data_IF_626027502664
#
_entry.id   IF_626027502664
#
_cell.length_a   1.000
_cell.length_b   1.000
_cell.length_c   1.000
_cell.angle_alpha   90.00
_cell.angle_beta   90.00
_cell.angle_gamma   90.00
#
_symmetry.space_group_name_H-M   'P 1'
#
loop_
_entity.id
_entity.type
_entity.pdbx_description
1 polymer ?
#
# COMPACT_ATOMS: atom_id res chain seq x y z
N UNK A 1 -34.27 59.62 31.41
CA UNK A 1 -33.04 58.43 31.21
C UNK A 1 -32.02 58.26 30.15
N UNK A 2 -31.58 59.03 29.58
CA UNK A 2 -30.61 58.68 28.51
C UNK A 2 -29.70 59.75 28.36
N UNK A 3 -28.35 59.50 28.97
CA UNK A 3 -27.35 59.91 28.57
C UNK A 3 -25.74 59.15 28.99
N UNK A 4 -26.29 58.21 28.80
CA UNK A 4 -25.15 56.89 29.04
C UNK A 4 -24.48 56.34 27.93
N UNK A 5 -24.97 56.71 26.46
CA UNK A 5 -25.06 55.78 25.44
C UNK A 5 -23.78 56.39 24.82
N UNK A 6 -24.12 57.58 24.54
CA UNK A 6 -22.72 58.61 23.87
C UNK A 6 -21.57 58.65 24.23
N UNK A 7 -21.30 58.20 25.40
CA UNK A 7 -19.59 58.28 25.63
C UNK A 7 -19.08 56.95 25.54
N UNK A 8 -19.76 55.64 25.24
CA UNK A 8 -19.00 54.47 24.98
C UNK A 8 -18.45 54.07 24.23
N UNK A 9 -19.60 55.31 23.16
CA UNK A 9 -19.21 55.46 21.43
C UNK A 9 -17.98 55.35 20.96
N UNK A 10 -17.37 56.92 21.57
CA UNK A 10 -16.41 57.83 21.14
C UNK A 10 -14.76 57.18 22.05
N UNK A 11 -14.87 56.56 22.83
CA UNK A 11 -14.02 55.64 23.61
C UNK A 11 -13.46 54.71 22.87
N UNK A 12 -14.49 54.02 22.13
CA UNK A 12 -14.38 52.59 20.99
C UNK A 12 -13.62 53.00 19.42
N UNK A 13 -14.38 54.20 19.36
CA UNK A 13 -13.86 55.29 17.95
C UNK A 13 -12.25 55.69 18.03
N UNK A 14 -11.75 55.93 19.61
CA UNK A 14 -10.80 56.64 19.89
C UNK A 14 -9.65 55.63 19.59
N UNK A 15 -9.74 54.22 20.32
CA UNK A 15 -8.98 53.37 20.59
C UNK A 15 -8.69 52.38 19.32
N UNK A 16 -9.64 52.17 18.54
CA UNK A 16 -9.70 52.14 16.93
C UNK A 16 -8.79 52.92 16.25
N UNK A 17 -8.75 54.06 16.10
CA UNK A 17 -7.95 54.93 15.47
C UNK A 17 -6.26 54.62 16.14
N UNK A 18 -6.33 54.76 17.42
CA UNK A 18 -4.82 54.33 17.99
C UNK A 18 -4.50 53.10 17.06
N UNK A 19 -5.24 52.09 17.47
CA UNK A 19 -4.69 50.73 16.76
C UNK A 19 -4.43 51.09 15.32
N UNK A 20 -5.14 51.42 14.74
CA UNK A 20 -5.11 51.89 12.92
C UNK A 20 -3.55 52.73 13.01
N UNK A 21 -3.41 53.32 13.80
CA UNK A 21 -1.33 54.15 13.69
C UNK A 21 -0.81 53.83 14.24
N UNK A 22 -0.95 52.63 15.22
CA UNK A 22 0.37 51.48 15.29
C UNK A 22 0.75 50.31 14.51
N UNK A 23 -0.75 50.04 13.57
CA UNK A 23 -0.18 49.53 12.70
C UNK A 23 0.74 49.96 11.26
N UNK A 24 0.09 51.20 11.06
CA UNK A 24 0.70 51.88 10.09
C UNK A 24 2.21 51.99 10.01
N UNK A 25 2.75 52.37 11.26
CA UNK A 25 4.00 52.71 11.86
C UNK A 25 4.93 51.15 11.32
N UNK A 26 4.46 50.27 11.97
CA UNK A 26 5.16 48.34 11.22
C UNK A 26 4.69 48.21 10.26
N UNK A 27 3.77 48.42 9.72
CA UNK A 27 3.15 48.33 8.05
C UNK A 27 4.29 49.00 7.44
N UNK A 28 4.68 50.37 7.67
CA UNK A 28 5.75 50.92 6.90
C UNK A 28 7.02 50.84 6.91
N UNK A 29 7.94 49.89 7.72
CA UNK A 29 8.70 49.02 7.39
C UNK A 29 8.59 47.77 7.05
N UNK A 30 7.19 47.17 6.55
CA UNK A 30 7.43 45.81 5.90
C UNK A 30 6.84 46.91 4.10
N UNK A 31 6.52 47.96 3.58
CA UNK A 31 6.45 48.20 2.53
C UNK A 31 7.80 48.73 2.22
N UNK A 32 8.67 49.23 3.02
CA UNK A 32 9.72 49.52 2.75
C UNK A 32 10.42 48.49 1.98
N UNK A 33 10.18 47.28 3.33
CA UNK A 33 11.00 46.12 2.59
C UNK A 33 10.31 45.28 0.97
N UNK A 34 9.18 45.47 1.02
CA UNK A 34 8.74 45.41 -0.05
C UNK A 34 8.95 45.87 -1.51
N UNK A 35 9.08 47.35 -1.20
CA UNK A 35 9.42 48.02 -1.93
C UNK A 35 10.61 48.03 -2.68
N UNK A 36 11.61 47.53 -1.80
CA UNK A 36 13.04 47.16 -2.26
C UNK A 36 13.10 45.97 -3.43
N UNK A 37 12.14 46.44 -4.71
CA UNK A 37 12.79 45.29 -5.60
C UNK A 37 13.89 45.59 -6.75
N UNK A 38 14.86 45.16 -5.60
CA UNK A 38 15.61 44.10 -6.60
C UNK A 38 14.84 43.64 -7.68
N UNK A 39 15.33 44.15 -9.27
CA UNK A 39 14.81 43.61 -10.49
C UNK A 39 15.50 41.87 -10.29
N UNK A 40 14.44 41.12 -9.72
CA UNK A 40 14.63 39.50 -9.45
C UNK A 40 14.21 39.32 -11.02
N UNK A 41 15.50 38.47 -11.72
CA UNK A 41 14.79 38.25 -13.19
C UNK A 41 13.58 37.40 -13.04
N UNK A 42 12.80 37.02 -13.90
CA UNK A 42 11.64 36.68 -14.26
C UNK A 42 12.09 35.37 -14.34
N UNK A 43 11.52 35.00 -12.87
CA UNK A 43 11.78 33.33 -12.94
C UNK A 43 10.88 32.56 -13.89
N UNK A 44 11.82 32.16 -15.39
CA UNK A 44 11.27 31.14 -16.14
C UNK A 44 10.73 29.90 -15.76
N UNK A 45 9.25 29.42 -16.59
CA UNK A 45 8.48 28.62 -15.91
C UNK A 45 9.16 27.21 -16.32
N UNK A 46 10.14 26.51 -15.22
CA UNK A 46 10.82 25.08 -16.05
C UNK A 46 9.65 24.08 -16.46
N UNK A 47 9.71 23.97 -17.53
CA UNK A 47 8.92 22.71 -18.69
C UNK A 47 9.52 21.21 -17.55
N UNK A 48 8.57 20.25 -18.13
CA UNK A 48 8.46 19.18 -17.01
C UNK A 48 9.56 18.41 -17.47
N UNK A 49 9.87 18.43 -18.99
CA UNK A 49 10.82 17.67 -19.96
C UNK A 49 11.94 18.50 -19.13
N UNK A 50 12.46 19.39 -18.52
CA UNK A 50 13.72 19.88 -18.27
C UNK A 50 13.41 19.82 -16.64
N UNK A 51 12.86 19.01 -16.20
CA UNK A 51 13.03 18.69 -14.83
C UNK A 51 13.91 17.47 -14.60
N UNK A 52 14.93 17.56 -13.81
CA UNK A 52 15.99 16.56 -13.34
C UNK A 52 15.31 15.05 -12.96
N UNK A 53 13.50 14.68 -12.63
CA UNK A 53 12.88 13.86 -12.08
C UNK A 53 12.86 13.41 -13.56
N UNK A 54 12.15 14.14 -14.77
CA UNK A 54 12.03 13.55 -16.14
C UNK A 54 12.93 13.13 -16.94
N UNK A 55 14.09 13.28 -16.05
CA UNK A 55 15.39 12.96 -17.34
C UNK A 55 15.99 12.12 -16.57
N UNK A 56 16.06 11.80 -15.71
CA UNK A 56 16.53 10.94 -14.58
C UNK A 56 15.42 9.52 -14.98
N UNK A 57 14.06 9.75 -15.40
CA UNK A 57 13.44 8.56 -15.73
C UNK A 57 13.20 8.15 -17.22
N UNK A 58 14.16 9.34 -17.95
CA UNK A 58 14.28 9.07 -19.72
C UNK A 58 15.52 8.28 -19.33
N UNK A 59 16.66 8.39 -18.92
CA UNK A 59 18.19 7.84 -18.46
C UNK A 59 17.70 6.43 -18.44
N UNK A 60 17.08 6.37 -17.55
CA UNK A 60 17.18 4.73 -16.95
C UNK A 60 15.92 4.03 -18.09
N UNK A 61 15.03 4.76 -19.02
CA UNK A 61 14.69 3.76 -20.09
C UNK A 61 15.33 3.49 -21.24
N UNK A 62 16.39 5.10 -21.42
CA UNK A 62 17.00 4.25 -22.76
C UNK A 62 18.25 3.30 -22.64
N UNK A 63 18.51 3.41 -21.22
CA UNK A 63 19.49 2.66 -20.88
C UNK A 63 19.36 1.03 -20.67
N UNK A 64 17.81 1.00 -20.56
CA UNK A 64 17.00 -0.41 -20.37
C UNK A 64 16.80 -0.90 -22.19
N UNK A 65 16.00 -0.06 -23.11
CA UNK A 65 16.59 -0.21 -24.60
C UNK A 65 17.61 -0.40 -24.89
N UNK A 66 18.85 0.58 -24.79
CA UNK A 66 19.98 0.11 -25.55
C UNK A 66 20.64 -1.26 -24.64
N UNK A 67 20.37 -1.72 -23.43
CA UNK A 67 20.63 -3.16 -23.35
C UNK A 67 20.04 -3.91 -23.41
N UNK A 68 19.48 -4.02 -24.96
CA UNK A 68 17.75 -4.59 -25.70
C UNK A 68 17.54 -5.90 -24.29
N UNK A 69 16.96 -5.07 -23.10
CA UNK A 69 16.41 -5.62 -22.05
C UNK A 69 14.87 -4.99 -22.22
N UNK A 70 13.74 -5.81 -22.32
CA UNK A 70 11.95 -5.17 -22.34
C UNK A 70 11.95 -4.61 -21.24
N UNK A 71 11.32 -3.95 -21.27
CA UNK A 71 10.82 -3.25 -20.16
C UNK A 71 9.29 -4.27 -19.77
N UNK A 72 9.31 -4.70 -18.52
CA UNK A 72 8.38 -5.72 -17.72
C UNK A 72 7.61 -4.98 -17.02
N UNK A 73 7.50 -3.76 -16.73
CA UNK A 73 6.33 -3.29 -16.31
C UNK A 73 5.32 -2.58 -16.91
N UNK A 74 4.17 -2.44 -16.86
CA UNK A 74 2.97 -1.68 -18.04
C UNK A 74 2.82 -3.11 -18.76
N UNK A 75 3.37 -4.28 -18.67
CA UNK A 75 2.39 -5.13 -19.55
C UNK A 75 0.81 -5.23 -19.83
N UNK A 76 0.25 -4.95 -20.38
CA UNK A 76 -1.39 -4.61 -20.89
C UNK A 76 -1.73 -6.76 -20.72
N UNK A 77 -3.14 -6.50 -20.13
CA UNK A 77 -3.76 -7.82 -19.85
C UNK A 77 -5.08 -7.62 -20.84
N UNK A 78 -5.44 -8.29 -21.48
CA UNK A 78 -6.15 -8.03 -22.50
C UNK A 78 -7.71 -8.95 -21.72
N UNK A 79 -7.58 -9.78 -20.80
CA UNK A 79 -8.46 -10.43 -20.21
C UNK A 79 -8.45 -10.20 -18.70
N UNK A 80 -10.00 -10.28 -17.84
CA UNK A 80 -9.06 -10.63 -15.94
C UNK A 80 -8.06 -11.71 -15.70
N UNK A 81 -6.89 -11.03 -15.24
CA UNK A 81 -6.08 -11.56 -14.50
C UNK A 81 -6.21 -12.27 -13.23
N UNK A 82 -6.43 -13.94 -13.31
CA UNK A 82 -6.42 -14.53 -12.59
C UNK A 82 -5.37 -15.41 -12.31
N UNK A 83 -4.93 -16.99 -11.76
CA UNK A 83 -4.12 -18.42 -12.17
C UNK A 83 -4.03 -18.04 -13.83
N UNK A 84 -4.60 -17.98 -14.54
CA UNK A 84 -3.92 -16.82 -15.73
C UNK A 84 -4.28 -15.78 -16.39
N UNK A 85 -3.41 -15.37 -17.80
CA UNK A 85 -4.29 -14.47 -18.28
C UNK A 85 -3.81 -14.25 -19.65
N UNK A 86 -4.51 -13.42 -20.86
CA UNK A 86 -4.20 -13.47 -22.10
C UNK A 86 -3.30 -11.91 -21.78
N UNK A 87 -2.22 -11.87 -23.06
CA UNK A 87 -1.58 -10.61 -23.13
C UNK A 87 -1.10 -10.91 -24.51
N UNK A 88 -1.73 -9.58 -25.34
CA UNK A 88 -1.32 -9.59 -27.04
C UNK A 88 -1.91 -11.03 -27.14
N UNK A 89 -2.70 -11.31 -27.50
CA UNK A 89 -3.94 -12.78 -27.71
C UNK A 89 -3.26 -13.94 -27.38
N UNK A 90 -2.00 -14.44 -26.32
CA UNK A 90 -1.22 -15.46 -26.15
C UNK A 90 -2.36 -15.82 -24.66
N UNK A 91 -1.90 -17.10 -24.59
CA UNK A 91 -2.41 -17.07 -22.48
C UNK A 91 -1.04 -17.02 -22.35
N UNK A 92 -0.98 -17.10 -20.52
CA UNK A 92 0.11 -17.24 -19.85
C UNK A 92 -0.41 -17.83 -18.56
N UNK A 93 0.27 -18.31 -17.97
CA UNK A 93 0.35 -19.09 -16.26
C UNK A 93 0.17 -17.36 -15.89
N UNK A 94 -0.02 -17.11 -14.70
CA UNK A 94 -0.04 -15.50 -13.84
C UNK A 94 0.25 -15.42 -12.63
N UNK A 95 1.26 -15.11 -12.17
CA UNK A 95 1.66 -15.12 -10.91
C UNK A 95 1.83 -13.56 -10.18
N UNK A 96 1.41 -13.04 -10.91
CA UNK A 96 1.06 -11.24 -10.64
C UNK A 96 -0.23 -10.50 -10.10
N UNK A 97 -0.73 -11.34 -10.27
CA UNK A 97 -2.26 -11.34 -9.34
C UNK A 97 -2.31 -11.41 -7.74
N UNK A 98 -3.03 -10.71 -7.43
CA UNK A 98 -3.64 -10.81 -5.79
C UNK A 98 -5.07 -11.26 -5.66
N UNK A 99 -5.61 -11.79 -6.73
CA UNK A 99 -6.93 -12.13 -6.87
C UNK A 99 -6.67 -13.62 -5.89
N UNK A 100 -6.26 -13.89 -5.00
CA UNK A 100 -6.27 -15.11 -3.95
C UNK A 100 -7.36 -15.67 -4.04
N UNK A 101 -8.28 -15.65 -3.63
CA UNK A 101 -9.69 -16.47 -3.84
C UNK A 101 -10.38 -16.52 -5.42
N UNK A 102 -9.85 -16.05 -6.66
CA UNK A 102 -10.72 -16.13 -7.33
C UNK A 102 -12.08 -15.63 -7.62
N UNK A 103 -11.85 -14.59 -6.92
CA UNK A 103 -13.22 -13.77 -6.92
C UNK A 103 -13.51 -12.77 -8.18
N UNK A 104 -12.34 -12.10 -8.39
CA UNK A 104 -12.64 -11.21 -9.74
C UNK A 104 -12.97 -11.79 -11.21
N UNK A 105 -13.53 -13.08 -11.08
CA UNK A 105 -14.15 -13.55 -12.33
C UNK A 105 -15.17 -14.60 -11.81
N UNK A 106 -15.71 -14.32 -10.68
CA UNK A 106 -16.93 -15.51 -9.97
C UNK A 106 -17.99 -14.86 -10.45
N UNK A 107 -18.76 -15.85 -11.31
CA UNK A 107 -19.95 -15.63 -11.64
C UNK A 107 -20.84 -14.97 -10.88
N UNK A 108 -20.97 -15.21 -9.31
CA UNK A 108 -21.75 -14.58 -8.59
C UNK A 108 -21.40 -12.91 -8.68
N UNK A 109 -20.15 -12.70 -8.09
CA UNK A 109 -19.25 -11.54 -8.08
C UNK A 109 -20.15 -10.37 -8.96
N UNK A 110 -19.83 -10.92 -10.44
CA UNK A 110 -20.24 -10.05 -11.58
C UNK A 110 -21.62 -9.93 -11.90
N UNK A 111 -22.38 -10.59 -11.70
CA UNK A 111 -23.73 -10.88 -11.19
C UNK A 111 -24.05 -9.63 -10.24
N UNK A 112 -24.02 -9.67 -9.23
CA UNK A 112 -24.16 -8.77 -7.90
C UNK A 112 -23.38 -7.29 -8.14
N UNK A 113 -22.73 -7.28 -9.00
CA UNK A 113 -21.84 -5.62 -9.00
C UNK A 113 -22.70 -5.45 -10.54
N UNK A 114 -23.22 -6.40 -11.42
CA UNK A 114 -24.31 -5.61 -12.67
C UNK A 114 -25.52 -5.24 -11.96
N UNK A 115 -26.20 -5.84 -10.87
CA UNK A 115 -27.33 -5.55 -10.10
C UNK A 115 -26.66 -4.46 -9.60
N UNK A 116 -26.16 -3.83 -8.79
CA UNK A 116 -25.56 -2.93 -8.30
C UNK A 116 -25.76 -1.64 -9.34
N UNK A 117 -25.09 -2.06 -10.25
CA UNK A 117 -24.88 -0.82 -11.83
C UNK A 117 -26.44 -0.52 -11.38
N UNK A 118 -27.32 -1.34 -12.09
CA UNK A 118 -28.95 -1.31 -12.71
C UNK A 118 -29.72 -0.59 -11.43
N UNK A 119 -29.26 -0.84 -10.02
CA UNK A 119 -29.69 -0.27 -9.12
C UNK A 119 -28.89 1.25 -8.37
N UNK A 120 -27.94 1.50 -8.32
CA UNK A 120 -27.26 2.71 -7.73
C UNK A 120 -26.68 3.50 -8.80
N UNK A 121 -26.20 2.69 -10.00
CA UNK A 121 -25.03 3.29 -10.98
C UNK A 121 -23.74 3.06 -10.60
N UNK A 122 -22.79 4.15 -11.04
CA UNK A 122 -21.74 3.51 -11.32
C UNK A 122 -20.99 4.04 -9.98
N UNK A 123 -21.04 5.37 -9.47
CA UNK A 123 -20.03 6.11 -8.36
C UNK A 123 -21.20 6.77 -7.40
N UNK A 124 -20.62 6.77 -6.29
CA UNK A 124 -21.20 7.55 -5.31
C UNK A 124 -21.65 8.69 -5.38
N UNK A 125 -21.15 9.63 -6.59
CA UNK A 125 -21.27 11.08 -6.94
C UNK A 125 -21.85 11.86 -5.65
N UNK A 126 -20.85 12.18 -4.82
CA UNK A 126 -20.77 12.43 -3.51
C UNK A 126 -19.64 12.06 -2.49
N UNK A 127 -19.45 12.54 -1.34
CA UNK A 127 -19.03 12.06 -0.39
C UNK A 127 -20.11 10.99 0.38
N UNK A 128 -19.67 10.54 1.43
CA UNK A 128 -20.56 9.32 1.83
C UNK A 128 -21.09 10.45 3.20
N UNK A 129 -20.38 11.25 3.31
CA UNK A 129 -20.84 11.62 4.82
C UNK A 129 -22.35 12.53 4.51
N UNK A 130 -21.82 13.51 3.01
CA UNK A 130 -23.26 14.62 2.97
C UNK A 130 -24.60 13.32 1.85
N UNK A 131 -24.05 12.77 0.73
CA UNK A 131 -25.20 12.28 -0.56
C UNK A 131 -24.58 10.89 -1.12
N UNK A 132 -23.55 10.02 -0.65
CA UNK A 132 -22.59 9.02 -1.07
C UNK A 132 -22.83 7.86 -0.34
N UNK A 133 -23.32 8.27 0.59
CA UNK A 133 -23.61 6.71 1.61
C UNK A 133 -25.38 6.04 0.63
N UNK A 134 -24.90 4.64 0.55
CA UNK A 134 -25.95 3.64 -0.18
C UNK A 134 -25.61 2.26 0.86
N UNK A 135 -26.92 1.77 0.70
CA UNK A 135 -27.10 0.76 1.42
C UNK A 135 -26.16 -0.02 1.48
N UNK A 136 -25.68 -0.38 0.24
CA UNK A 136 -24.45 -1.76 -0.35
C UNK A 136 -22.96 -1.54 1.15
N UNK A 137 -23.09 0.14 0.94
CA UNK A 137 -21.59 0.54 1.92
C UNK A 137 -21.63 0.28 3.34
N UNK A 138 -22.90 0.24 4.03
CA UNK A 138 -23.45 -0.68 5.43
C UNK A 138 -23.28 -1.93 5.40
N UNK A 139 -23.66 -2.53 4.61
CA UNK A 139 -24.02 -3.61 4.58
C UNK A 139 -22.18 -4.45 4.45
N UNK A 140 -21.20 -3.78 3.02
CA UNK A 140 -19.67 -4.15 3.32
C UNK A 140 -19.13 -3.82 4.84
N UNK A 141 -19.47 -2.84 5.61
CA UNK A 141 -18.66 -2.14 6.59
C UNK A 141 -19.09 -3.38 7.98
N UNK A 142 -20.76 -3.90 7.76
CA UNK A 142 -20.90 -5.13 8.95
C UNK A 142 -20.65 -6.14 8.39
N UNK A 143 -20.55 -6.67 7.39
CA UNK A 143 -19.86 -7.91 7.01
C UNK A 143 -17.92 -8.16 7.27
N UNK A 144 -18.02 -6.79 7.34
CA UNK A 144 -15.74 -7.02 7.46
C UNK A 144 -15.86 -6.82 8.97
N UNK A 145 -16.70 -6.14 9.80
CA UNK A 145 -16.85 -5.87 11.14
C UNK A 145 -16.92 -7.68 11.78
N UNK A 146 -17.97 -8.12 10.94
CA UNK A 146 -17.92 -9.89 11.09
C UNK A 146 -17.31 -10.80 11.18
N UNK A 147 -16.15 -10.43 9.86
CA UNK A 147 -15.40 -11.45 9.67
C UNK A 147 -14.04 -11.54 11.14
N UNK A 148 -13.92 -10.27 11.66
CA UNK A 148 -12.98 -10.08 13.13
C UNK A 148 -13.80 -10.28 13.69
N UNK A 149 -15.45 -10.37 14.35
CA UNK A 149 -15.63 -10.18 15.51
C UNK A 149 -15.93 -8.61 16.34
N UNK A 150 -15.56 -7.99 15.66
CA UNK A 150 -15.42 -6.40 15.87
C UNK A 150 -17.09 -5.76 15.93
N UNK A 151 -16.71 -4.77 16.82
CA UNK A 151 -17.95 -3.92 16.60
C UNK A 151 -18.46 -2.83 15.10
N UNK A 152 -17.21 -2.48 15.05
CA UNK A 152 -17.77 -1.60 13.70
C UNK A 152 -16.59 -1.66 12.39
N UNK A 153 -16.38 -1.40 11.26
CA UNK A 153 -15.76 -1.13 10.05
C UNK A 153 -15.96 0.14 9.23
N UNK A 154 -14.94 0.93 9.00
CA UNK A 154 -15.25 1.73 7.61
C UNK A 154 -14.63 1.88 6.39
N UNK A 155 -15.12 1.65 5.38
CA UNK A 155 -14.19 2.02 3.94
C UNK A 155 -14.35 2.64 3.17
N UNK A 156 -12.89 2.40 2.91
CA UNK A 156 -12.46 3.98 1.97
C UNK A 156 -11.99 3.29 0.80
N UNK A 157 -12.05 4.76 0.02
CA UNK A 157 -11.90 4.31 -1.63
C UNK A 157 -10.80 3.48 -2.40
N UNK A 158 -9.56 3.58 -1.57
CA UNK A 158 -8.15 2.96 -1.87
C UNK A 158 -7.58 2.34 -0.26
N UNK A 159 -6.76 1.34 -0.54
CA UNK A 159 -6.28 0.74 0.41
C UNK A 159 -4.62 1.68 1.33
N UNK A 160 -4.15 2.49 -0.16
CA UNK A 160 -3.34 3.49 0.24
C UNK A 160 -3.52 4.50 1.34
N UNK A 161 -4.58 4.66 0.68
CA UNK A 161 -5.48 5.99 1.41
C UNK A 161 -6.22 5.86 2.78
N UNK A 162 -6.69 4.19 2.72
CA UNK A 162 -7.35 3.97 4.17
C UNK A 162 -6.19 3.96 5.42
N UNK A 163 -4.98 3.53 5.50
CA UNK A 163 -3.90 3.26 5.93
C UNK A 163 -2.70 5.15 6.32
N UNK A 164 -3.28 5.69 5.15
CA UNK A 164 -3.20 7.44 5.28
C UNK A 164 -3.85 8.07 5.61
N UNK A 165 -5.18 8.24 5.78
CA UNK A 165 -6.13 8.95 6.51
C UNK A 165 -6.57 7.91 7.61
N UNK A 166 -6.36 6.90 8.15
CA UNK A 166 -6.71 6.32 9.43
C UNK A 166 -5.31 6.60 10.47
N UNK A 167 -4.52 6.60 10.17
CA UNK A 167 -2.90 7.12 10.82
C UNK A 167 -2.84 8.58 11.35
N UNK A 168 -3.00 9.41 10.00
CA UNK A 168 -2.80 10.93 10.20
C UNK A 168 -3.88 11.25 11.19
N UNK A 169 -5.28 10.99 10.71
CA UNK A 169 -6.37 11.24 11.57
C UNK A 169 -6.19 10.85 13.08
N UNK A 170 -5.85 10.05 13.29
CA UNK A 170 -5.57 9.25 15.06
C UNK A 170 -4.24 9.41 16.04
N UNK A 171 -2.82 9.92 14.76
CA UNK A 171 -1.74 10.49 15.25
C UNK A 171 -1.73 11.88 14.93
N UNK A 172 -0.60 11.78 15.96
CA UNK A 172 -0.07 13.76 16.03
C UNK A 172 1.26 13.93 16.46
N UNK A 173 1.69 15.15 16.60
CA UNK A 173 3.29 15.54 16.65
C UNK A 173 3.67 15.18 18.00
N UNK A 174 2.27 14.89 19.12
CA UNK A 174 3.03 14.43 20.62
C UNK A 174 2.52 12.89 20.45
N UNK A 175 2.48 12.04 19.50
CA UNK A 175 2.62 10.63 19.60
C UNK A 175 3.57 9.64 19.08
N UNK A 176 3.85 8.86 19.38
CA UNK A 176 4.64 7.67 18.73
C UNK A 176 4.07 6.10 17.57
N UNK A 177 4.94 6.68 16.37
CA UNK A 177 4.54 5.44 15.51
C UNK A 177 5.95 4.29 15.51
N UNK A 178 5.66 3.26 16.04
CA UNK A 178 6.50 2.38 16.22
C UNK A 178 6.14 1.60 15.15
N UNK A 179 6.74 0.85 14.17
CA UNK A 179 6.41 0.00 12.64
C UNK A 179 7.45 -1.32 12.99
N UNK A 180 7.16 -2.25 12.27
CA UNK A 180 8.05 -2.94 11.70
C UNK A 180 8.47 -2.83 10.27
N UNK A 181 10.14 -2.91 10.35
CA UNK A 181 10.95 -2.56 9.28
C UNK A 181 10.89 -2.35 7.46
N UNK A 182 9.73 -3.26 7.57
CA UNK A 182 9.42 -3.72 6.24
C UNK A 182 7.34 -3.60 5.83
N UNK A 183 6.35 -3.10 6.94
CA UNK A 183 5.67 -2.17 6.48
C UNK A 183 6.04 -1.39 5.44
N UNK A 184 4.58 -1.97 4.59
CA UNK A 184 4.28 -1.27 3.48
C UNK A 184 4.15 0.59 3.01
N UNK A 185 4.35 1.06 2.59
CA UNK A 185 4.80 2.58 2.25
C UNK A 185 3.68 3.49 2.39
N UNK A 186 2.29 3.00 2.94
CA UNK A 186 1.29 3.74 2.61
C UNK A 186 0.84 3.80 4.16
N UNK A 187 1.40 3.04 4.89
CA UNK A 187 1.86 3.59 6.41
C UNK A 187 2.55 4.51 6.81
N UNK A 188 3.96 4.43 6.11
CA UNK A 188 5.05 5.22 5.77
C UNK A 188 4.50 6.62 5.67
N UNK A 189 3.48 6.73 4.49
CA UNK A 189 2.84 8.03 3.96
C UNK A 189 1.98 8.83 5.35
N UNK A 190 1.11 7.73 5.78
CA UNK A 190 0.65 8.23 7.09
C UNK A 190 0.98 8.61 8.07
N UNK A 191 2.12 7.95 8.46
CA UNK A 191 2.99 8.56 9.61
C UNK A 191 3.41 9.74 9.56
N UNK A 192 4.03 10.08 8.15
CA UNK A 192 4.80 11.68 7.65
C UNK A 192 3.78 12.51 7.71
N UNK A 193 2.27 11.97 7.23
CA UNK A 193 1.29 13.39 6.97
C UNK A 193 0.59 13.31 8.70
N UNK A 194 0.58 12.80 9.39
CA UNK A 194 0.40 12.51 10.76
C UNK A 194 1.16 13.86 11.80
N UNK A 195 2.91 13.97 11.52
CA UNK A 195 3.48 14.67 12.14
C UNK A 195 4.11 13.66 13.14
N UNK A 196 3.52 12.72 13.58
CA UNK A 196 4.10 11.94 14.87
C UNK A 196 5.64 11.54 14.91
N UNK A 197 6.12 11.37 15.54
CA UNK A 197 7.29 10.80 16.17
C UNK A 197 7.31 9.46 15.55
N UNK A 198 8.33 9.16 14.18
CA UNK A 198 8.77 7.76 14.31
C UNK A 198 10.00 6.65 14.33
N UNK A 199 9.52 5.53 15.06
CA UNK A 199 10.31 4.29 14.97
C UNK A 199 10.34 3.56 14.28
N UNK A 200 10.98 2.97 13.78
CA UNK A 200 10.91 1.59 13.61
C UNK A 200 11.98 0.48 14.54
N UNK A 201 10.88 -0.82 14.36
CA UNK A 201 12.10 -1.88 15.24
C UNK A 201 12.92 -2.91 13.87
N UNK A 202 13.80 -3.61 14.17
CA UNK A 202 14.06 -4.45 13.10
C UNK A 202 12.83 -6.02 12.74
N UNK A 203 12.76 -6.07 11.73
CA UNK A 203 11.91 -6.98 11.05
C UNK A 203 11.82 -8.13 11.57
N UNK A 204 10.14 -8.48 12.20
CA UNK A 204 10.11 -9.52 13.12
C UNK A 204 10.71 -9.39 14.41
N UNK A 205 11.42 -8.47 15.18
CA UNK A 205 11.85 -8.83 15.85
C UNK A 205 11.49 -7.55 17.01
N UNK A 206 10.65 -8.78 18.10
CA UNK A 206 10.12 -8.45 19.50
C UNK A 206 11.01 -7.80 20.23
N UNK A 207 12.13 -8.39 20.49
CA UNK A 207 13.01 -7.88 21.80
C UNK A 207 13.53 -6.50 21.16
N UNK A 208 13.72 -6.35 20.24
CA UNK A 208 14.12 -4.75 19.57
C UNK A 208 12.88 -3.81 19.59
N UNK A 209 11.51 -4.38 19.35
CA UNK A 209 10.46 -3.60 19.67
C UNK A 209 10.58 -3.22 20.98
N UNK A 210 10.39 -4.36 22.09
CA UNK A 210 10.52 -4.27 23.48
C UNK A 210 11.81 -3.12 24.07
N UNK A 211 12.67 -3.24 23.37
CA UNK A 211 13.77 -1.75 23.65
C UNK A 211 13.28 -0.77 23.63
N UNK A 212 12.78 -0.28 22.06
CA UNK A 212 12.44 0.88 21.85
C UNK A 212 11.50 1.40 22.70
N UNK A 213 10.32 0.75 23.05
CA UNK A 213 9.03 0.85 24.20
C UNK A 213 9.76 1.31 25.36
N UNK A 214 10.64 0.53 26.16
CA UNK A 214 11.36 0.76 27.62
C UNK A 214 12.17 2.10 27.73
N UNK A 215 12.62 2.27 26.04
CA UNK A 215 13.64 3.72 25.96
C UNK A 215 12.35 4.92 26.07
N UNK A 216 11.34 4.95 25.30
CA UNK A 216 10.44 6.11 24.41
C UNK A 216 8.99 6.16 25.25
N UNK A 217 8.78 4.89 25.35
CA UNK A 217 6.97 5.04 26.37
C UNK A 217 6.27 5.91 27.10
N UNK A 218 7.38 6.86 28.39
CA UNK A 218 7.01 7.64 28.62
C UNK A 218 6.93 8.97 28.04
N UNK A 219 7.15 9.33 26.97
CA UNK A 219 7.94 10.45 26.50
C UNK A 219 6.25 10.82 25.46
N UNK A 220 5.49 9.99 25.32
CA UNK A 220 4.53 10.55 24.43
C UNK A 220 2.96 10.35 24.90
N UNK A 221 2.44 11.13 24.19
CA UNK A 221 0.76 10.99 24.59
C UNK A 221 0.06 9.52 24.23
N UNK A 222 0.54 9.20 23.29
CA UNK A 222 -0.27 7.77 22.32
C UNK A 222 1.12 6.97 21.56
N UNK A 223 0.79 5.45 21.82
CA UNK A 223 1.59 4.82 20.74
C UNK A 223 0.86 3.95 20.34
N UNK A 224 1.38 3.72 18.69
CA UNK A 224 0.73 2.99 17.60
C UNK A 224 1.87 1.93 17.35
N UNK A 225 2.00 0.58 17.31
CA UNK A 225 2.73 -0.12 16.66
C UNK A 225 1.82 -0.73 15.85
N UNK A 226 2.56 -0.92 14.34
CA UNK A 226 2.21 -1.51 13.37
C UNK A 226 3.07 -2.22 12.28
N UNK A 227 2.03 -3.69 12.02
CA UNK A 227 2.77 -4.86 11.79
C UNK A 227 1.87 -5.09 10.35
N UNK A 228 2.56 -5.69 10.06
CA UNK A 228 1.03 -6.70 8.97
C UNK A 228 1.43 -8.34 9.11
N UNK A 229 -0.42 -8.61 8.29
CA UNK A 229 -0.09 -10.07 9.30
C UNK A 229 0.34 -10.65 8.27
N UNK A 230 0.37 -10.35 6.64
CA UNK A 230 1.67 -11.23 5.96
C UNK A 230 2.42 -10.36 5.24
N UNK A 231 4.21 -10.52 5.41
CA UNK A 231 4.61 -9.43 4.86
C UNK A 231 4.83 -9.41 3.16
N UNK A 232 4.57 -8.39 2.53
CA UNK A 232 4.26 -8.68 1.34
C UNK A 232 5.68 -8.98 0.75
N UNK A 233 6.06 -8.68 0.77
CA UNK A 233 8.11 -8.76 0.05
C UNK A 233 8.41 -10.07 0.22
N UNK A 234 8.60 -11.11 1.36
CA UNK A 234 9.21 -12.18 1.60
C UNK A 234 8.17 -13.22 2.02
N UNK A 235 6.72 -12.87 2.51
CA UNK A 235 5.68 -13.80 2.37
C UNK A 235 6.04 -14.89 3.83
N UNK A 236 6.51 -13.86 4.81
CA UNK A 236 6.53 -14.60 6.30
C UNK A 236 5.15 -13.55 6.99
N UNK A 237 5.29 -14.02 8.21
CA UNK A 237 4.00 -13.43 9.14
C UNK A 237 5.12 -12.76 10.80
N UNK A 238 4.10 -11.83 10.93
CA UNK A 238 4.15 -10.98 11.97
C UNK A 238 3.72 -12.26 12.93
N UNK A 239 4.72 -12.08 14.70
CA UNK A 239 4.51 -13.36 15.75
C UNK A 239 3.51 -12.62 16.37
N UNK A 240 2.43 -12.24 16.02
CA UNK A 240 1.23 -11.45 16.64
C UNK A 240 1.01 -12.08 18.60
N UNK A 241 0.86 -13.20 18.87
CA UNK A 241 0.62 -13.68 20.24
C UNK A 241 1.77 -12.83 20.47
N UNK A 242 3.15 -12.67 20.45
CA UNK A 242 4.21 -12.18 21.30
C UNK A 242 3.74 -10.05 21.32
N UNK A 243 3.43 -9.95 20.45
CA UNK A 243 2.69 -8.20 20.22
C UNK A 243 1.74 -8.25 21.16
N UNK A 244 0.63 -9.03 21.48
CA UNK A 244 -0.61 -8.30 22.32
C UNK A 244 0.61 -8.98 23.39
N UNK A 245 0.74 -9.73 23.46
CA UNK A 245 1.90 -9.70 25.63
C UNK A 245 2.11 -8.40 25.46
N UNK A 246 3.51 -8.27 24.68
CA UNK A 246 4.01 -6.69 24.43
C UNK A 246 2.65 -5.35 24.87
N UNK A 247 2.04 -5.53 24.56
CA UNK A 247 0.93 -4.55 23.96
C UNK A 247 0.30 -4.76 25.97
N UNK A 248 -0.30 -5.76 26.56
CA UNK A 248 -0.43 -5.56 27.74
C UNK A 248 0.35 -5.17 28.49
N UNK A 249 1.88 -5.53 28.68
CA UNK A 249 2.69 -4.71 29.33
C UNK A 249 2.79 -3.50 28.96
N UNK A 250 3.14 -2.72 27.64
CA UNK A 250 3.40 -1.60 27.88
C UNK A 250 2.28 -0.41 27.55
N UNK A 251 1.11 -0.83 26.99
CA UNK A 251 0.03 -0.21 26.52
C UNK A 251 0.27 0.65 25.53
N UNK A 252 -0.30 0.19 24.53
CA UNK A 252 0.15 1.00 22.74
C UNK A 252 -1.47 -0.05 22.39
N UNK A 253 -1.55 1.09 21.10
CA UNK A 253 -2.48 0.78 19.78
C UNK A 253 -1.63 -0.44 18.76
N UNK A 254 -2.60 -1.43 18.70
CA UNK A 254 -1.61 -2.40 18.10
C UNK A 254 -2.53 -2.36 16.85
N UNK A 255 -2.13 -1.92 15.19
CA UNK A 255 -2.42 -2.04 13.89
C UNK A 255 -2.00 -3.18 13.22
N UNK A 256 -2.73 -4.16 12.54
CA UNK A 256 -2.38 -4.90 11.93
C UNK A 256 -2.98 -4.67 10.69
N UNK A 257 -1.88 -4.75 9.54
CA UNK A 257 -2.45 -4.51 8.10
C UNK A 257 -2.77 -6.00 7.41
N UNK A 258 -3.83 -6.88 7.75
CA UNK A 258 -4.57 -7.74 7.15
C UNK A 258 -4.35 -7.85 5.51
N UNK A 259 -3.99 -7.24 4.89
CA UNK A 259 -4.21 -7.36 3.05
C UNK A 259 -3.72 -8.16 2.67
N UNK A 260 -3.17 -8.83 2.74
CA UNK A 260 -2.44 -10.13 2.22
C UNK A 260 -2.61 -11.55 3.37
N UNK A 261 -3.12 -11.18 4.17
CA UNK A 261 -3.65 -12.10 4.89
C UNK A 261 -5.44 -12.87 5.00
N UNK A 262 -5.85 -11.53 4.68
CA UNK A 262 -7.68 -12.22 4.38
C UNK A 262 -7.63 -13.05 3.43
N UNK A 263 -8.37 -14.36 3.75
CA UNK A 263 -8.31 -15.24 2.92
C UNK A 263 -7.36 -15.87 2.74
N UNK A 264 -6.19 -16.01 3.60
CA UNK A 264 -5.35 -16.66 2.84
C UNK A 264 -4.74 -17.11 4.02
N UNK A 265 -4.80 -16.21 5.64
CA UNK A 265 -3.96 -16.92 6.99
C UNK A 265 -5.81 -17.54 7.74
N UNK A 266 -5.39 -18.54 8.16
CA UNK A 266 -6.27 -19.21 9.15
C UNK A 266 -7.10 -20.16 8.65
N UNK A 267 -7.78 -21.28 9.56
CA UNK A 267 -8.88 -22.40 8.81
C UNK A 267 -9.49 -21.96 8.17
N UNK A 268 -10.81 -20.53 7.97
CA UNK A 268 -11.64 -20.11 7.04
C UNK A 268 -10.93 -18.97 6.56
N UNK A 269 -9.84 -18.77 6.66
CA UNK A 269 -9.60 -17.52 5.98
C UNK A 269 -9.92 -16.29 6.54
N UNK A 270 -9.72 -16.54 7.59
CA UNK A 270 -10.19 -14.45 8.38
C UNK A 270 -8.89 -14.11 8.62
N UNK A 271 -7.76 -14.68 8.29
CA UNK A 271 -6.92 -13.81 8.57
C UNK A 271 -5.54 -14.04 9.91
N UNK A 272 -4.68 -13.27 10.37
CA UNK A 272 -3.54 -13.79 10.89
C UNK A 272 -4.48 -13.92 12.68
N UNK A 273 -5.09 -13.48 12.82
CA UNK A 273 -5.68 -13.63 14.29
C UNK A 273 -5.99 -15.24 14.26
N UNK A 274 -7.07 -15.79 13.67
CA UNK A 274 -7.53 -17.11 13.43
C UNK A 274 -6.22 -17.61 13.40
N UNK A 275 -5.28 -17.32 12.59
CA UNK A 275 -4.40 -18.25 12.24
C UNK A 275 -3.48 -18.53 13.10
N UNK A 276 -3.02 -17.26 14.68
CA UNK A 276 -1.97 -17.41 15.30
C UNK A 276 -3.42 -18.25 16.68
N UNK A 277 -4.29 -18.09 16.76
CA UNK A 277 -5.36 -18.24 17.68
C UNK A 277 -5.33 -17.27 18.70
N UNK A 278 -5.43 -16.21 18.51
CA UNK A 278 -5.58 -14.81 19.47
C UNK A 278 -7.27 -14.45 19.49
N UNK A 279 -7.37 -13.22 20.49
CA UNK A 279 -8.58 -13.07 20.24
C UNK A 279 -8.49 -11.56 19.64
N UNK A 280 -9.37 -11.62 18.65
CA UNK A 280 -9.25 -10.29 17.71
C UNK A 280 -9.39 -9.20 18.73
N UNK A 281 -9.92 -8.84 19.52
CA UNK A 281 -10.31 -7.45 20.49
C UNK A 281 -9.11 -7.68 21.28
N UNK A 282 -7.58 -8.15 20.99
CA UNK A 282 -6.75 -7.99 21.81
C UNK A 282 -5.89 -6.63 20.51
N UNK A 283 -6.48 -6.51 19.33
CA UNK A 283 -5.85 -5.65 18.32
C UNK A 283 -6.91 -4.84 18.30
N UNK A 284 -6.27 -3.21 18.23
CA UNK A 284 -7.37 -2.31 18.09
C UNK A 284 -7.15 -1.76 16.59
N UNK A 285 -6.57 -2.03 15.96
CA UNK A 285 -7.18 -1.58 14.73
C UNK A 285 -6.35 -2.91 13.38
N UNK A 286 -7.53 -3.13 12.96
CA UNK A 286 -7.39 -3.61 12.11
C UNK A 286 -7.70 -3.06 10.37
N UNK A 287 -6.64 -3.41 9.41
CA UNK A 287 -6.25 -2.86 8.58
C UNK A 287 -6.36 -3.75 7.03
N UNK A 288 -7.35 -3.51 6.28
CA UNK A 288 -6.99 -4.25 4.83
C UNK A 288 -7.42 -3.52 3.56
N UNK A 289 -7.07 -3.99 2.46
CA UNK A 289 -7.53 -3.80 1.39
C UNK A 289 -8.71 -4.55 0.47
N UNK A 290 -9.48 -3.65 -0.14
CA UNK A 290 -10.79 -4.16 -1.09
C UNK A 290 -9.82 -5.32 -1.97
N UNK A 291 -9.09 -4.62 -2.77
CA UNK A 291 -8.21 -5.07 -3.90
C UNK A 291 -7.03 -6.15 -4.07
N UNK A 292 -7.76 -7.26 -2.74
CA UNK A 292 -7.12 -8.39 -3.28
C UNK A 292 -7.81 -9.40 -2.92
N UNK A 293 -7.88 -10.43 -1.73
CA UNK A 293 -9.24 -11.05 -1.51
C UNK A 293 -10.63 -11.04 -2.11
N UNK A 294 -11.18 -9.73 -1.96
CA UNK A 294 -12.59 -9.49 -2.70
C UNK A 294 -12.25 -8.76 -3.86
N UNK A 295 -10.98 -8.38 -4.58
CA UNK A 295 -11.21 -7.88 -6.28
C UNK A 295 -11.87 -7.08 -6.13
N UNK A 296 -11.61 -6.16 -5.85
CA UNK A 296 -12.84 -4.64 -5.57
C UNK A 296 -11.57 -3.93 -6.03
N UNK A 297 -11.95 -2.75 -5.54
CA UNK A 297 -11.25 -1.38 -5.31
C UNK A 297 -11.48 -0.82 -3.92
N UNK A 298 -10.17 -0.07 -3.05
CA UNK A 298 -11.01 0.17 -1.80
C UNK A 298 -10.36 -0.14 -0.90
N UNK A 299 -10.53 -0.06 0.70
CA UNK A 299 -9.04 -0.18 2.38
C UNK A 299 -10.85 -0.32 2.95
N UNK A 300 -10.20 -0.43 4.13
CA UNK A 300 -11.33 -1.09 5.63
C UNK A 300 -10.32 -0.63 6.76
N UNK A 301 -10.81 -0.22 7.90
CA UNK A 301 -10.66 -0.12 9.19
C UNK A 301 -11.68 -0.50 10.30
N UNK A 302 -10.99 -2.16 10.45
CA UNK A 302 -12.13 -2.46 11.77
C UNK A 302 -11.18 -2.38 12.54
N UNK A 303 -12.66 -2.05 14.01
CA UNK A 303 -12.26 -2.40 15.20
C UNK A 303 -13.24 -1.18 16.39
N UNK A 304 -13.41 -0.94 17.10
CA UNK A 304 -14.38 -0.67 17.86
C UNK A 304 -15.46 0.42 17.46
N UNK A 305 -16.73 0.99 17.65
CA UNK A 305 -17.80 1.42 17.10
C UNK A 305 -17.41 3.11 17.12
N UNK A 306 -16.29 3.89 18.49
CA UNK A 306 -16.07 4.45 18.93
C UNK A 306 -14.50 5.14 17.59
N UNK A 307 -13.88 4.09 17.37
CA UNK A 307 -12.85 4.37 16.49
C UNK A 307 -13.63 4.78 15.22
N UNK A 308 -14.23 3.96 14.45
CA UNK A 308 -15.46 3.67 12.89
C UNK A 308 -16.05 5.54 13.27
N UNK A 309 -16.38 5.75 14.59
CA UNK A 309 -17.40 6.81 14.39
C UNK A 309 -16.35 8.21 14.25
N UNK A 310 -15.20 8.04 14.76
CA UNK A 310 -14.13 8.98 15.01
C UNK A 310 -13.70 8.88 13.27
N UNK A 311 -13.28 8.27 12.83
CA UNK A 311 -13.02 8.40 11.78
C UNK A 311 -14.01 8.59 10.32
N UNK A 312 -15.15 8.09 10.69
CA UNK A 312 -16.19 9.15 10.02
C UNK A 312 -15.97 10.63 10.12
N UNK A 313 -15.93 10.97 11.18
CA UNK A 313 -16.18 12.21 11.45
C UNK A 313 -14.71 13.61 10.92
N UNK A 314 -13.87 12.41 11.28
CA UNK A 314 -12.63 13.61 11.32
C UNK A 314 -11.38 12.95 10.12
N UNK A 315 -11.76 11.59 9.63
CA UNK A 315 -10.71 11.30 8.88
C UNK A 315 -10.55 11.79 7.28
N UNK A 316 -9.75 12.66 6.80
CA UNK A 316 -9.91 13.76 5.84
C UNK A 316 -9.95 12.56 4.40
N UNK A 317 -9.52 11.60 4.32
CA UNK A 317 -9.48 10.21 3.22
C UNK A 317 -10.54 9.36 3.01
N UNK A 318 -12.08 10.01 4.10
CA UNK A 318 -13.67 9.19 4.00
C UNK A 318 -14.35 10.99 3.88
N UNK A 319 -13.81 12.07 4.80
CA UNK A 319 -15.15 13.49 4.39
C UNK A 319 -14.47 14.06 3.52
N UNK A 320 -13.57 14.34 2.84
CA UNK A 320 -13.10 15.04 1.71
C UNK A 320 -13.04 14.46 0.19
N UNK A 321 -13.57 13.38 0.60
CA UNK A 321 -13.29 12.30 -1.04
C UNK A 321 -14.46 11.58 -1.06
N UNK A 322 -14.77 11.26 -2.30
CA UNK A 322 -16.01 10.82 -3.25
C UNK A 322 -15.97 9.29 -2.16
N UNK A 323 -17.21 9.07 -2.26
CA UNK A 323 -17.64 7.26 -1.51
C UNK A 323 -16.80 6.47 -2.17
N UNK A 324 -16.92 4.98 -2.06
CA UNK A 324 -16.82 4.06 -2.40
C UNK A 324 -17.66 3.46 -3.71
N UNK A 325 -17.31 3.29 -4.78
CA UNK A 325 -18.41 3.20 -5.86
C UNK A 325 -19.52 1.70 -5.30
N UNK A 326 -20.56 2.00 -5.41
CA UNK A 326 -21.66 1.19 -5.11
C UNK A 326 -21.23 -0.28 -5.59
N UNK A 327 -20.78 -0.13 -7.02
CA UNK A 327 -20.44 -1.70 -7.71
C UNK A 327 -19.35 -2.23 -7.49
N UNK A 328 -18.04 -1.24 -6.79
CA UNK A 328 -17.33 -2.06 -5.98
C UNK A 328 -17.49 -2.55 -4.58
N UNK A 329 -18.26 -1.69 -3.68
CA UNK A 329 -18.99 -2.27 -2.70
C UNK A 329 -19.82 -3.44 -2.73
N UNK A 330 -20.34 -4.06 -3.71
CA UNK A 330 -21.36 -4.95 -4.16
C UNK A 330 -20.46 -6.12 -4.02
N UNK A 331 -19.71 -5.84 -5.27
CA UNK A 331 -18.54 -6.85 -5.54
C UNK A 331 -17.93 -7.26 -4.25
N UNK A 332 -17.08 -6.18 -3.59
CA UNK A 332 -16.15 -6.57 -2.24
C UNK A 332 -17.37 -7.43 -1.11
N UNK A 333 -18.36 -7.44 -1.21
CA UNK A 333 -19.18 -7.49 -0.01
C UNK A 333 -19.64 -9.25 -0.81
N UNK A 334 -20.49 -9.39 -2.14
CA UNK A 334 -20.00 -10.77 -2.37
C UNK A 334 -18.64 -11.57 -2.06
N UNK A 335 -17.24 -11.21 -2.44
CA UNK A 335 -16.28 -11.88 -2.30
C UNK A 335 -16.26 -12.15 -0.57
N UNK A 336 -16.55 -11.51 0.40
CA UNK A 336 -16.46 -11.46 1.79
C UNK A 336 -17.59 -12.63 1.72
N UNK A 337 -18.85 -13.08 1.27
CA UNK A 337 -19.88 -13.93 1.39
C UNK A 337 -19.36 -15.61 0.72
N UNK A 338 -18.18 -15.12 -0.35
CA UNK A 338 -18.16 -16.24 -0.62
C UNK A 338 -16.85 -16.77 -0.06
N UNK A 339 -15.75 -16.14 0.51
CA UNK A 339 -14.48 -16.25 1.37
C UNK A 339 -15.73 -17.32 2.79
N UNK A 340 -16.64 -16.91 3.09
CA UNK A 340 -17.81 -17.30 4.48
C UNK A 340 -18.36 -18.50 3.72
N UNK A 341 -18.77 -18.84 2.55
CA UNK A 341 -19.48 -20.22 2.31
C UNK A 341 -18.43 -21.46 1.51
N UNK A 342 -17.40 -20.55 1.07
CA UNK A 342 -16.83 -21.52 0.83
C UNK A 342 -15.09 -21.77 0.99
N UNK A 343 -14.72 -22.12 2.26
CA UNK A 343 -13.31 -22.51 3.18
C UNK A 343 -12.64 -23.32 1.73
N UNK A 344 -13.41 -23.91 1.22
CA UNK A 344 -12.00 -24.99 0.67
C UNK A 344 -11.33 -24.07 -0.51
N UNK A 345 -11.80 -22.70 -1.35
CA UNK A 345 -10.73 -22.08 -1.75
C UNK A 345 -9.67 -21.73 -0.98
N UNK A 346 -9.68 -21.09 0.52
CA UNK A 346 -8.44 -20.70 1.41
C UNK A 346 -7.41 -22.29 1.46
N UNK A 347 -8.18 -22.89 1.61
CA UNK A 347 -7.78 -24.27 1.95
C UNK A 347 -6.59 -24.71 0.44
N UNK A 348 -7.30 -25.01 -0.69
CA UNK A 348 -6.63 -24.87 -2.15
C UNK A 348 -5.13 -23.56 -1.96
N UNK A 349 -5.66 -22.67 -1.90
CA UNK A 349 -4.53 -21.94 -2.06
C UNK A 349 -3.52 -21.77 -0.92
N UNK A 350 -4.02 -22.37 0.10
CA UNK A 350 -2.45 -22.69 1.00
C UNK A 350 -1.96 -24.03 0.61
N UNK A 351 -2.72 -25.13 -0.15
CA UNK A 351 -2.13 -26.39 -0.44
C UNK A 351 -0.95 -25.74 -1.85
N UNK A 352 -1.65 -25.13 -2.84
CA UNK A 352 -1.08 -24.04 -3.51
C UNK A 352 0.05 -23.38 -3.00
N UNK A 353 0.35 -22.63 -2.18
CA UNK A 353 1.14 -21.95 -1.48
C UNK A 353 2.65 -22.96 -1.01
N UNK A 354 2.12 -23.86 -0.17
CA UNK A 354 3.05 -24.94 -0.21
C UNK A 354 3.50 -26.01 -0.24
N UNK A 355 3.14 -26.05 -1.71
CA UNK A 355 3.26 -26.92 -2.88
C UNK A 355 4.86 -26.42 -4.03
N UNK A 356 4.07 -24.51 -4.26
CA UNK A 356 5.14 -23.91 -4.76
C UNK A 356 6.44 -23.76 -3.55
N UNK A 357 6.74 -23.21 -2.96
CA UNK A 357 7.33 -23.13 -1.76
C UNK A 357 8.49 -24.67 -1.75
N UNK A 358 7.82 -25.25 -1.67
CA UNK A 358 8.67 -26.84 -1.52
C UNK A 358 9.30 -27.08 -2.81
N UNK A 359 8.31 -26.86 -4.08
CA UNK A 359 9.13 -27.12 -5.31
C UNK A 359 9.91 -26.49 -5.75
N UNK A 360 10.33 -24.91 -5.20
CA UNK A 360 11.13 -24.14 -5.56
C UNK A 360 12.78 -24.64 -4.49
N UNK A 361 12.39 -25.11 -3.29
CA UNK A 361 13.25 -24.78 -2.44
C UNK A 361 14.01 -26.62 -2.78
N UNK A 362 13.37 -27.35 -3.48
CA UNK A 362 13.96 -28.64 -3.94
C UNK A 362 14.73 -28.24 -5.36
N UNK A 363 14.29 -27.24 -6.21
CA UNK A 363 14.80 -26.98 -7.27
C UNK A 363 16.28 -26.08 -6.77
N UNK A 364 16.60 -25.65 -5.16
CA UNK A 364 17.64 -25.22 -5.33
C UNK A 364 17.29 -23.33 -5.59
N UNK A 365 16.14 -22.69 -5.68
CA UNK A 365 15.49 -21.54 -5.26
C UNK A 365 15.65 -20.69 -3.81
N UNK A 366 16.28 -19.83 -4.31
CA UNK A 366 16.40 -19.22 -2.71
C UNK A 366 15.54 -17.41 -2.56
N UNK A 367 13.93 -18.95 -1.55
CA UNK A 367 13.10 -18.20 -1.10
C UNK A 367 12.73 -17.45 -0.20
N UNK A 368 13.73 -16.86 0.32
CA UNK A 368 13.56 -15.80 1.44
C UNK A 368 13.05 -16.41 2.71
N UNK A 369 12.47 -15.76 3.64
CA UNK A 369 11.90 -15.72 4.43
C UNK A 369 10.13 -16.13 4.65
N UNK A 370 10.01 -16.84 3.48
CA UNK A 370 8.67 -17.52 2.67
C UNK A 370 8.19 -18.13 4.13
N UNK A 371 6.82 -18.62 4.09
CA UNK A 371 6.45 -19.56 5.19
C UNK A 371 5.19 -20.83 3.76
N UNK A 372 5.16 -20.09 3.04
CA UNK A 372 3.85 -20.94 1.95
C UNK A 372 2.70 -21.04 1.84
N UNK A 373 2.06 -19.78 2.33
CA UNK A 373 0.69 -19.66 2.00
C UNK A 373 0.31 -18.63 0.82
N UNK A 374 0.60 -17.45 0.46
CA UNK A 374 0.45 -17.00 -0.71
C UNK A 374 1.48 -15.80 -1.50
N UNK A 375 1.91 -15.86 -0.91
CA UNK A 375 3.43 -15.11 -2.23
C UNK A 375 4.54 -15.46 -1.30
N UNK A 376 5.10 -16.09 -2.30
CA UNK A 376 6.93 -16.99 -2.30
C UNK A 376 7.97 -15.95 -3.69
N UNK A 377 9.05 -15.25 -2.50
CA UNK A 377 9.96 -14.80 -3.67
C UNK A 377 10.50 -15.81 -4.01
N UNK A 378 11.33 -15.09 -4.97
CA UNK A 378 12.88 -15.42 -5.47
C UNK A 378 13.85 -14.43 -5.52
N UNK A 379 14.80 -14.82 -4.81
CA UNK A 379 15.58 -13.97 -4.76
C UNK A 379 16.78 -14.01 -5.73
N UNK A 380 17.04 -12.78 -6.95
CA UNK A 380 17.49 -12.85 -7.77
C UNK A 380 19.26 -12.35 -7.74
N UNK A 381 18.72 -11.36 -6.39
CA UNK A 381 19.68 -10.20 -6.05
C UNK A 381 20.34 -8.43 -6.69
N UNK A 382 20.46 -9.30 -8.01
CA UNK A 382 20.45 -8.36 -9.44
C UNK A 382 19.50 -8.04 -9.95
N UNK A 383 19.13 -6.29 -10.13
CA UNK A 383 17.98 -5.77 -10.72
C UNK A 383 17.50 -6.03 -12.34
N UNK A 384 19.13 -6.07 -12.84
CA UNK A 384 18.86 -6.16 -14.30
C UNK A 384 19.03 -8.16 -14.57
N UNK A 385 19.32 -8.19 -13.80
CA UNK A 385 19.17 -9.76 -13.78
C UNK A 385 17.38 -10.33 -13.63
N UNK A 386 16.82 -9.67 -12.66
CA UNK A 386 15.63 -9.96 -11.99
C UNK A 386 14.76 -9.26 -13.50
N UNK A 387 15.04 -8.00 -14.06
CA UNK A 387 14.09 -7.63 -15.07
C UNK A 387 14.76 -8.54 -16.31
N UNK A 388 15.93 -9.24 -16.68
CA UNK A 388 15.49 -9.93 -17.41
C UNK A 388 15.10 -11.62 -17.33
N UNK A 389 15.11 -11.91 -16.21
CA UNK A 389 14.42 -13.72 -15.55
C UNK A 389 12.95 -13.23 -15.95
N UNK A 390 12.35 -11.85 -15.81
CA UNK A 390 11.10 -11.55 -15.56
C UNK A 390 10.39 -12.02 -17.42
N UNK A 391 11.63 -11.18 -18.47
CA UNK A 391 11.52 -11.58 -19.76
C UNK A 391 11.43 -12.50 -19.96
N UNK A 392 12.54 -13.40 -20.16
CA UNK A 392 12.61 -14.87 -20.25
C UNK A 392 11.24 -16.04 -19.67
N UNK A 393 10.88 -15.52 -18.80
CA UNK A 393 10.15 -16.48 -17.85
C UNK A 393 8.58 -16.06 -18.96
N UNK A 394 8.65 -15.02 -18.91
CA UNK A 394 7.10 -14.36 -19.91
C UNK A 394 7.72 -15.22 -21.44
N UNK A 395 8.41 -15.39 -22.65
CA UNK A 395 8.39 -16.04 -23.56
C UNK A 395 8.28 -17.19 -23.07
N UNK A 396 8.11 -18.17 -22.09
CA UNK A 396 8.40 -19.39 -21.62
C UNK A 396 6.74 -19.45 -21.06
N UNK A 397 6.02 -18.61 -21.14
CA UNK A 397 4.27 -18.24 -21.16
C UNK A 397 4.13 -18.24 -19.23
N UNK A 398 5.11 -17.85 -18.75
CA UNK A 398 4.99 -17.19 -17.47
C UNK A 398 4.74 -15.81 -16.98
N UNK A 399 4.03 -15.30 -16.53
CA UNK A 399 3.59 -13.73 -16.51
C UNK A 399 4.30 -13.73 -14.21
N UNK A 400 5.46 -13.38 -14.28
CA UNK A 400 6.29 -12.87 -12.91
C UNK A 400 7.00 -11.51 -12.94
N UNK A 401 6.70 -10.50 -12.18
CA UNK A 401 6.81 -9.28 -12.01
C UNK A 401 8.19 -9.35 -11.43
N UNK A 402 8.97 -8.74 -11.45
CA UNK A 402 10.53 -8.34 -10.49
C UNK A 402 10.38 -7.25 -9.90
N UNK A 403 10.31 -7.24 -8.67
CA UNK A 403 10.43 -6.33 -7.62
C UNK A 403 12.47 -5.78 -7.55
N UNK A 404 12.34 -4.15 -7.86
CA UNK A 404 13.79 -3.70 -7.91
C UNK A 404 14.09 -2.93 -7.21
N UNK A 405 15.32 -2.24 -6.69
CA UNK A 405 15.76 -0.87 -6.34
C UNK A 405 15.07 0.11 -7.10
N UNK A 406 14.30 1.26 -6.34
CA UNK A 406 14.52 1.70 -4.87
C UNK A 406 13.55 0.64 -3.95
N UNK A 407 12.39 -0.10 -4.56
CA UNK A 407 11.19 -0.62 -3.71
C UNK A 407 11.97 -2.02 -2.81
N UNK A 408 13.13 -2.54 -3.19
CA UNK A 408 13.89 -3.10 -2.05
C UNK A 408 15.50 -2.73 -2.01
N UNK A 409 16.49 -3.07 -1.31
CA UNK A 409 17.97 -2.74 -0.95
C UNK A 409 18.57 -3.52 -2.35
N UNK A 410 19.52 -2.55 -2.45
CA UNK A 410 20.67 -2.79 -3.67
C UNK A 410 20.81 -4.13 -3.18
N UNK A 411 20.93 -5.19 -4.18
CA UNK A 411 21.38 -6.96 -4.21
C UNK A 411 20.57 -7.47 -3.33
N UNK A 412 19.14 -7.33 -2.88
CA UNK A 412 17.60 -7.66 -2.93
C UNK A 412 17.03 -7.85 -4.27
N UNK A 413 17.12 -7.83 -5.13
CA UNK A 413 15.76 -7.58 -6.33
C UNK A 413 15.43 -9.24 -6.22
N UNK A 414 14.26 -9.07 -6.79
CA UNK A 414 13.50 -10.56 -6.54
C UNK A 414 12.18 -10.59 -7.74
N UNK A 415 11.98 -11.42 -7.77
CA UNK A 415 10.61 -12.29 -8.40
C UNK A 415 9.79 -12.61 -7.53
N UNK A 416 8.41 -12.13 -7.35
CA UNK A 416 7.62 -12.40 -6.23
C UNK A 416 6.38 -13.03 -7.49
N UNK A 417 5.99 -14.19 -6.81
CA UNK A 417 4.99 -14.95 -7.05
C UNK A 417 3.75 -15.33 -6.28
N UNK A 418 2.83 -14.66 -6.84
CA UNK A 418 1.52 -14.55 -6.35
C UNK A 418 0.60 -15.73 -6.75
N UNK A 419 0.11 -16.77 -5.62
CA UNK A 419 -0.41 -17.75 -5.39
C UNK A 419 -1.87 -17.61 -5.72
N UNK A 420 -2.73 -18.21 -6.36
CA UNK A 420 -4.24 -18.15 -6.57
C UNK A 420 -4.71 -19.47 -6.17
N UNK A 421 -5.98 -20.08 -5.63
CA UNK A 421 -5.99 -21.03 -5.70
C UNK A 421 -6.83 -21.83 -6.43
N UNK A 422 -6.71 -20.89 -7.53
CA UNK A 422 -7.29 -21.74 -9.09
C UNK A 422 -5.93 -22.15 -10.02
N UNK A 423 -4.97 -22.07 -9.11
CA UNK A 423 -3.41 -22.71 -9.94
C UNK A 423 -3.53 -24.42 -9.93
N UNK A 424 -3.26 -24.70 -11.00
CA UNK A 424 -3.29 -25.75 -10.79
C UNK A 424 -1.62 -26.10 -10.59
N UNK A 425 -1.46 -27.46 -10.34
CA UNK A 425 0.31 -28.49 -9.57
C UNK A 425 0.58 -28.42 -11.18
N UNK A 426 0.25 -28.39 -12.04
CA UNK A 426 1.12 -28.03 -13.87
C UNK A 426 1.97 -27.07 -13.88
N UNK A 427 0.99 -25.60 -13.56
CA UNK A 427 1.69 -24.42 -13.76
C UNK A 427 2.20 -23.92 -12.61
N UNK A 428 2.37 -24.81 -11.47
CA UNK A 428 3.25 -24.38 -10.23
C UNK A 428 4.67 -25.10 -10.73
N UNK A 429 4.21 -26.29 -10.82
CA UNK A 429 5.77 -27.16 -11.43
C UNK A 429 6.72 -26.40 -12.77
N UNK A 430 6.11 -25.82 -13.55
CA UNK A 430 6.45 -25.70 -14.75
C UNK A 430 7.17 -24.32 -14.16
N UNK A 431 6.01 -23.33 -13.70
CA UNK A 431 6.75 -21.75 -13.26
C UNK A 431 7.60 -21.93 -12.35
N UNK A 432 8.52 -22.98 -11.63
CA UNK A 432 9.10 -23.26 -10.35
C UNK A 432 10.28 -23.68 -11.37
N UNK A 433 10.47 -25.14 -12.47
CA UNK A 433 11.08 -25.74 -13.07
C UNK A 433 11.66 -24.51 -13.92
N UNK A 434 11.20 -24.07 -14.91
CA UNK A 434 11.55 -22.46 -15.61
C UNK A 434 12.63 -21.58 -14.78
N UNK A 435 12.06 -21.19 -13.83
CA UNK A 435 12.57 -20.51 -12.81
C UNK A 435 13.74 -20.31 -12.73
N UNK A 436 14.24 -22.24 -11.72
CA UNK A 436 15.04 -22.66 -11.54
C UNK A 436 16.23 -22.37 -12.75
N UNK A 437 15.87 -22.89 -14.11
CA UNK A 437 16.71 -23.32 -15.18
C UNK A 437 17.30 -21.90 -15.21
N UNK A 438 16.31 -20.99 -15.49
CA UNK A 438 16.52 -19.49 -16.32
C UNK A 438 17.45 -18.73 -15.19
N UNK A 439 17.01 -18.89 -14.50
CA UNK A 439 18.29 -17.59 -13.30
C UNK A 439 19.52 -18.66 -13.29
N UNK A 440 19.15 -19.74 -13.23
CA UNK A 440 20.63 -20.46 -13.12
C UNK A 440 21.87 -19.87 -14.75
N UNK A 441 20.47 -20.30 -16.15
CA UNK A 441 21.53 -19.96 -17.01
C UNK A 441 21.63 -18.59 -16.58
N UNK A 442 21.38 -17.29 -16.32
CA UNK A 442 21.68 -15.91 -16.60
C UNK A 442 23.06 -15.65 -15.48
N UNK A 443 22.81 -16.61 -14.23
CA UNK A 443 24.11 -16.25 -13.68
C UNK A 443 25.21 -17.07 -14.09
N UNK A 444 25.09 -17.97 -14.73
CA UNK A 444 26.70 -18.93 -15.82
C UNK A 444 27.20 -18.10 -16.70
N UNK A 445 26.10 -17.33 -17.06
CA UNK A 445 26.79 -16.01 -17.67
C UNK A 445 27.11 -15.28 -17.32
N UNK A 446 27.10 -14.87 -15.80
CA UNK A 446 27.53 -13.46 -15.18
C UNK A 446 26.83 -12.48 -15.82
N UNK A 447 25.58 -12.48 -16.23
CA UNK A 447 24.87 -11.80 -16.45
C UNK A 447 24.13 -10.89 -15.57
N UNK A 448 24.22 -9.74 -15.52
CA UNK A 448 23.73 -8.55 -14.35
C UNK A 448 24.51 -6.96 -14.54
N UNK A 449 23.71 -6.28 -13.58
CA UNK A 449 24.18 -4.81 -13.72
C UNK A 449 25.93 -4.87 -14.03
N UNK A 450 26.90 -5.58 -13.86
CA UNK A 450 28.42 -5.65 -14.00
C UNK A 450 28.73 -6.18 -15.26
N UNK A 451 27.57 -6.30 -15.97
CA UNK A 451 27.68 -6.96 -17.18
C UNK A 451 27.09 -5.85 -18.08
N UNK A 452 26.81 -5.04 -18.23
CA UNK A 452 26.54 -3.38 -19.16
C UNK A 452 27.55 -2.82 -19.22
N UNK A 453 27.77 -2.82 -20.39
CA UNK A 453 28.98 -1.66 -20.95
C UNK A 453 27.94 -0.01 -20.46
N UNK A 454 28.38 0.28 -19.30
CA UNK A 454 27.76 1.79 -19.10
C UNK A 454 28.50 3.19 -19.95
N UNK A 455 29.73 2.72 -20.45
CA UNK A 455 30.35 3.08 -21.10
C UNK A 455 30.49 3.31 -22.66
N UNK A 456 29.57 2.59 -23.35
CA UNK A 456 28.72 2.43 -24.29
C UNK A 456 27.27 2.84 -24.43
N UNK A 457 26.77 3.15 -23.24
CA UNK A 457 25.72 3.55 -23.16
C UNK A 457 25.38 4.91 -22.44
N UNK A 458 26.54 5.74 -21.97
CA UNK A 458 26.77 6.76 -21.78
C UNK A 458 27.06 7.77 -23.14
N UNK A 459 28.02 7.23 -23.94
CA UNK A 459 28.37 7.66 -24.97
C UNK A 459 27.66 8.21 -26.01
N UNK A 460 26.63 7.40 -26.05
CA UNK A 460 25.06 7.33 -27.47
C UNK A 460 24.04 8.38 -26.74
N UNK A 461 23.92 8.20 -25.19
CA UNK A 461 23.09 9.38 -24.63
C UNK A 461 23.25 10.77 -25.48
N UNK A 462 22.13 11.14 -25.77
CA UNK A 462 22.05 12.45 -26.08
C UNK A 462 22.45 13.62 -25.48
N UNK A 463 23.74 13.94 -25.63
CA UNK A 463 24.65 15.14 -24.47
C UNK A 463 23.83 16.38 -25.55
N UNK A 464 22.54 16.72 -24.84
CA UNK A 464 22.27 18.23 -24.77
C UNK A 464 22.37 18.57 -23.35
N UNK A 465 22.77 19.42 -23.11
CA UNK A 465 22.90 20.28 -21.75
C UNK A 465 23.42 19.87 -20.19
N UNK A 466 24.77 19.52 -20.55
CA UNK A 466 25.74 19.71 -19.45
C UNK A 466 26.82 20.87 -19.93
N UNK A 467 26.23 21.68 -20.79
CA UNK A 467 26.65 22.92 -21.09
C UNK A 467 26.41 24.29 -20.42
N UNK A 468 26.01 24.21 -19.08
CA UNK A 468 25.85 25.34 -18.54
C UNK A 468 27.38 26.37 -18.34
N UNK A 469 27.93 26.73 -19.03
CA UNK A 469 29.69 27.01 -18.41
C UNK A 469 29.77 28.09 -17.57
N UNK A 470 30.83 28.44 -17.14
CA UNK A 470 30.80 28.94 -15.61
C UNK A 470 29.91 29.92 -15.56
#
# INVERSE_FOLDING_TARGET
MTNSEGKAQDRKTGLLDQMRHANESSGRNRTARMNRHPQSPVRQVTRFDELPEYQRVMTQKIGAQMAGIGNPFYRSHDKAAGATTVMSGREFANFASYDYLATNTDPLVNQRAKEAIDRFGISASASRLVAGERPVHVELEHALAKVYGVDAAVCFVSGYLTNVAAISCLMGPQDLVIHDEFIHNSALAGIKQSGATRRLFKHNDVENLESVLKTLSSDFRRILVIVEGVYSMDGDIADLPALVELRSRYGFWLMVDEAHALGVLGETGRGSFEHCGIDPHDVDIWMGTLSKTTSSCGGYIAGSQALADVLKAEAGGFVYSVGLAPVLAAAALTGLEILAKEPDRTARLRRNGALFLRLAKDAGLDTGLATGYSVVPVIVGDSVRAVQLSNDLLEEGINALPIIHPAVPEGMARLRFFITCNHTDEQIAHAVTVTAKRLKDLQDRNFGLGSIDFEKVMKLLPMNQMAGKP
#
